data_IF_738158106220
#
_entry.id   IF_738158106220
#
_cell.length_a   1.000
_cell.length_b   1.000
_cell.length_c   1.000
_cell.angle_alpha   90.00
_cell.angle_beta   90.00
_cell.angle_gamma   90.00
#
_symmetry.space_group_name_H-M   'P 1'
#
loop_
_entity.id
_entity.type
_entity.pdbx_description
1 polymer ?
#
# COMPACT_ATOMS: atom_id res chain seq x y z
N UNK A 1 -7.73 -4.61 5.58
CA UNK A 1 -6.43 -3.34 6.21
C UNK A 1 -5.90 -3.04 4.73
N UNK A 2 -5.17 -2.04 5.68
CA UNK A 2 -4.55 -1.33 4.55
C UNK A 2 -2.69 -1.46 4.66
N UNK A 3 -2.32 -1.22 3.80
CA UNK A 3 -0.84 -1.25 3.40
C UNK A 3 -0.48 0.17 2.81
N UNK A 4 1.05 0.70 3.39
CA UNK A 4 1.03 2.40 3.24
C UNK A 4 2.39 1.85 2.85
N UNK A 5 2.97 1.90 1.19
CA UNK A 5 4.21 2.43 0.67
C UNK A 5 4.09 3.73 0.57
N UNK A 6 5.39 4.06 0.54
CA UNK A 6 6.06 5.27 1.66
C UNK A 6 7.43 5.56 0.85
N UNK A 7 7.47 6.72 0.20
CA UNK A 7 8.73 7.15 -0.57
C UNK A 7 9.79 8.41 0.28
N UNK A 8 10.18 7.97 0.68
CA UNK A 8 11.32 9.07 1.31
C UNK A 8 11.88 10.46 0.45
N UNK A 9 11.45 11.60 0.43
CA UNK A 9 11.58 12.71 -0.18
C UNK A 9 13.05 12.98 -0.62
N UNK A 10 13.82 12.97 0.17
CA UNK A 10 15.26 13.05 0.21
C UNK A 10 16.13 11.86 0.24
N UNK A 11 15.82 11.09 0.02
CA UNK A 11 16.66 9.45 -0.19
C UNK A 11 16.01 8.53 -1.13
N UNK A 12 14.68 8.94 -1.48
CA UNK A 12 14.33 7.90 -2.24
C UNK A 12 14.05 6.68 -1.48
N UNK A 13 14.20 6.03 -0.62
CA UNK A 13 13.75 5.21 0.29
C UNK A 13 12.73 4.58 0.32
N UNK A 14 12.34 3.12 0.19
CA UNK A 14 11.51 2.63 0.30
C UNK A 14 10.48 1.96 1.65
N UNK A 15 9.81 2.31 2.15
CA UNK A 15 9.03 1.62 3.41
C UNK A 15 7.70 1.19 2.83
N UNK A 16 7.74 -0.18 3.08
CA UNK A 16 5.79 -1.17 2.89
C UNK A 16 5.61 -1.56 4.31
N UNK A 17 4.55 -0.88 4.48
CA UNK A 17 4.66 -1.84 5.88
C UNK A 17 2.51 -1.12 5.85
N UNK A 18 1.92 -2.33 6.94
CA UNK A 18 0.76 -2.68 7.48
C UNK A 18 0.24 -1.40 7.81
N UNK A 19 -0.72 -0.89 8.16
CA UNK A 19 -1.11 0.07 9.20
C UNK A 19 -1.70 -0.55 10.17
N UNK A 20 -1.47 -0.13 11.38
CA UNK A 20 -2.16 -0.42 12.85
C UNK A 20 -3.44 -0.42 13.08
N UNK A 21 -4.48 -0.09 12.26
CA UNK A 21 -6.04 0.28 12.50
C UNK A 21 -6.99 -0.53 11.51
N UNK A 22 -8.04 -0.30 12.26
CA UNK A 22 -9.12 -0.82 11.57
C UNK A 22 -9.44 0.13 10.17
N UNK A 23 -9.98 -0.68 9.12
CA UNK A 23 -10.32 0.38 8.10
C UNK A 23 -11.46 0.19 7.75
N UNK A 24 -12.53 1.27 8.31
CA UNK A 24 -13.63 1.72 8.18
C UNK A 24 -13.35 2.80 6.97
N UNK A 25 -14.73 3.08 6.07
CA UNK A 25 -15.28 4.03 4.81
C UNK A 25 -15.01 5.39 5.33
N UNK A 26 -14.60 5.69 6.32
CA UNK A 26 -14.02 7.41 6.73
C UNK A 26 -11.90 7.18 6.73
N UNK A 27 -11.45 6.30 6.97
CA UNK A 27 -10.40 5.96 7.03
C UNK A 27 -9.70 5.60 5.34
N UNK A 28 -10.91 5.14 4.45
CA UNK A 28 -10.46 4.77 3.42
C UNK A 28 -10.37 6.46 2.90
N UNK A 29 -11.59 7.03 2.98
CA UNK A 29 -11.85 7.96 2.42
C UNK A 29 -10.39 9.43 2.67
N UNK A 30 -9.74 9.26 4.20
CA UNK A 30 -8.79 10.30 4.75
C UNK A 30 -7.48 9.55 3.85
N UNK A 31 -7.00 8.34 3.52
CA UNK A 31 -6.27 7.71 3.42
C UNK A 31 -6.27 8.20 1.66
N UNK A 32 -7.29 8.13 0.50
CA UNK A 32 -7.13 8.87 -0.71
C UNK A 32 -6.82 10.47 -0.78
N UNK A 33 -7.67 10.93 0.01
CA UNK A 33 -7.40 12.35 0.09
C UNK A 33 -5.56 12.24 0.47
N UNK A 34 -5.06 11.93 1.51
CA UNK A 34 -3.80 12.06 1.90
C UNK A 34 -2.87 11.20 1.01
N UNK A 35 -3.32 10.36 -0.50
CA UNK A 35 -2.60 10.01 -1.34
C UNK A 35 -2.56 10.91 -2.48
N UNK A 36 -3.41 11.85 -2.65
CA UNK A 36 -3.53 12.91 -3.52
C UNK A 36 -2.54 14.24 -3.12
N UNK A 37 -2.67 14.25 -1.91
CA UNK A 37 -2.00 15.35 -1.14
C UNK A 37 -0.44 14.66 -1.27
N UNK A 38 0.12 13.66 -1.04
CA UNK A 38 1.63 13.36 -0.95
C UNK A 38 1.60 12.23 -2.01
N UNK A 39 2.35 12.59 -3.08
CA UNK A 39 2.66 11.51 -4.26
C UNK A 39 3.72 10.42 -3.52
N UNK A 40 4.23 10.95 -2.58
CA UNK A 40 4.85 9.95 -1.90
C UNK A 40 4.67 8.69 -1.13
N UNK A 41 2.97 8.98 -0.84
CA UNK A 41 2.65 8.29 -0.29
C UNK A 41 1.71 7.62 -1.07
N UNK A 42 1.50 5.63 -1.07
CA UNK A 42 0.61 5.14 -1.99
C UNK A 42 0.10 4.25 -1.21
N UNK A 43 -1.50 3.74 -0.48
CA UNK A 43 -2.29 3.05 -0.10
C UNK A 43 -2.95 2.17 -0.79
N UNK A 44 -2.74 0.78 -0.24
CA UNK A 44 -3.15 -0.74 -0.92
C UNK A 44 -4.16 -1.22 0.21
N UNK A 45 -5.43 -2.14 -0.10
CA UNK A 45 -6.09 -2.35 0.84
C UNK A 45 -6.33 -3.88 0.25
N UNK A 46 -6.17 -4.48 1.20
CA UNK A 46 -7.02 -6.03 0.74
C UNK A 46 -7.25 -6.67 2.33
N UNK A 47 -7.60 -7.89 2.26
CA UNK A 47 -8.44 -8.74 3.15
C UNK A 47 -7.13 -8.97 4.12
N UNK A 48 -7.17 -9.49 5.59
CA UNK A 48 -6.38 -9.95 6.10
C UNK A 48 -5.72 -11.17 6.11
N UNK A 49 -5.91 -12.02 5.67
CA UNK A 49 -6.06 -13.39 5.77
C UNK A 49 -5.13 -13.61 4.80
N UNK A 50 -5.08 -12.71 3.27
CA UNK A 50 -3.87 -12.67 2.22
C UNK A 50 -2.71 -11.96 2.68
N UNK A 51 -2.76 -11.24 3.69
CA UNK A 51 -1.51 -10.36 3.93
C UNK A 51 -1.35 -11.15 4.83
N UNK A 52 -1.46 -12.16 5.95
CA UNK A 52 -1.06 -13.26 6.53
C UNK A 52 0.01 -13.79 6.17
N UNK A 53 -0.61 -14.83 4.92
CA UNK A 53 -0.83 -15.54 3.83
C UNK A 53 0.83 -15.46 3.41
N UNK A 54 0.79 -14.11 2.34
CA UNK A 54 1.73 -13.49 1.20
C UNK A 54 2.33 -12.47 1.64
N UNK A 55 2.26 -11.80 3.02
CA UNK A 55 2.59 -10.90 3.44
C UNK A 55 3.88 -10.18 2.57
N UNK A 56 5.08 -11.05 3.09
CA UNK A 56 6.55 -10.82 2.57
C UNK A 56 6.79 -10.47 1.17
N UNK A 57 5.81 -11.85 0.50
CA UNK A 57 5.74 -11.20 -1.09
C UNK A 57 5.09 -10.27 -1.34
N UNK A 58 4.06 -10.07 -1.04
CA UNK A 58 3.49 -8.51 -1.13
C UNK A 58 4.19 -7.24 -1.15
N UNK A 59 4.87 -7.16 0.64
CA UNK A 59 5.79 -6.67 0.62
C UNK A 59 6.94 -6.20 0.00
N UNK A 60 7.46 -7.31 -0.71
CA UNK A 60 8.31 -7.55 -1.54
C UNK A 60 8.97 -6.76 -2.77
N UNK A 61 7.40 -6.82 -3.49
CA UNK A 61 7.03 -6.22 -5.09
C UNK A 61 6.70 -4.91 -4.48
N UNK A 62 5.59 -4.35 -3.20
CA UNK A 62 5.57 -3.18 -3.57
C UNK A 62 6.58 -2.17 -2.67
N UNK A 63 7.60 -2.58 -2.29
CA UNK A 63 9.08 -2.03 -2.05
C UNK A 63 10.43 -2.29 -3.32
N UNK A 64 9.48 -2.05 -4.75
CA UNK A 64 10.21 -2.13 -5.66
C UNK A 64 9.83 -0.74 -5.97
N UNK A 65 11.23 -0.07 -7.05
CA UNK A 65 11.49 1.49 -7.17
C UNK A 65 10.42 1.80 -7.79
N UNK A 66 10.04 1.33 -9.03
CA UNK A 66 8.90 1.60 -9.68
C UNK A 66 7.60 0.07 -9.38
N UNK A 67 6.34 0.38 -9.39
CA UNK A 67 5.30 -0.55 -9.09
C UNK A 67 4.17 0.22 -10.27
N UNK A 68 3.91 -0.92 -10.85
CA UNK A 68 2.86 -0.32 -11.79
C UNK A 68 1.41 -0.78 -11.62
N UNK A 69 0.29 -0.27 -12.32
CA UNK A 69 -1.11 -0.79 -11.75
C UNK A 69 -1.08 -2.43 -12.52
N UNK A 70 -0.21 -2.73 -13.69
CA UNK A 70 0.24 -4.32 -13.73
C UNK A 70 1.05 -5.28 -12.84
N UNK A 71 1.60 -4.35 -12.23
CA UNK A 71 2.49 -5.24 -11.00
C UNK A 71 1.59 -5.75 -9.98
N UNK A 72 0.36 -4.23 -9.25
CA UNK A 72 -0.52 -4.61 -8.84
C UNK A 72 -1.99 -5.48 -8.57
N UNK A 73 -2.06 -5.70 -9.91
CA UNK A 73 -3.13 -6.62 -10.63
C UNK A 73 -2.71 -8.13 -10.65
N UNK A 74 -1.22 -8.15 -10.91
CA UNK A 74 -0.90 -9.04 -10.56
C UNK A 74 -0.61 -9.95 -9.02
N UNK A 75 -0.54 -9.18 -8.36
CA UNK A 75 -0.79 -9.98 -7.08
C UNK A 75 -1.89 -10.59 -6.72
N UNK A 76 -3.31 -9.87 -7.15
CA UNK A 76 -4.77 -10.05 -6.95
C UNK A 76 -4.75 -9.43 -5.77
N UNK A 77 -6.26 -9.65 -5.49
CA UNK A 77 -7.08 -9.62 -4.24
C UNK A 77 -6.41 -8.07 -3.55
N UNK A 78 -5.83 -7.36 -4.28
CA UNK A 78 -5.38 -6.14 -3.87
C UNK A 78 -5.88 -5.21 -4.24
N UNK A 79 -5.99 -3.82 -4.09
CA UNK A 79 -6.59 -2.88 -4.63
C UNK A 79 -5.90 -1.65 -3.94
N UNK A 80 -5.21 -0.31 -4.80
CA UNK A 80 -4.93 0.74 -4.95
C UNK A 80 -5.86 1.61 -4.49
N UNK A 81 -5.87 2.08 -3.73
CA UNK A 81 -6.50 3.61 -3.23
C UNK A 81 -6.46 4.85 -4.18
#
# INVERSE_FOLDING_TARGET
MAICREIDKDTGRIAVYPLKMEIDDRILGALKVRATMNPELRYFVLVSARWEKYGTVIAGILNRRSVTRADVDNIGGIVEL
#
